data_IF_654993029026
#
_entry.id   IF_654993029026
#
_cell.length_a   1.000
_cell.length_b   1.000
_cell.length_c   1.000
_cell.angle_alpha   90.00
_cell.angle_beta   90.00
_cell.angle_gamma   90.00
#
_symmetry.space_group_name_H-M   'P 1'
#
loop_
_entity.id
_entity.type
_entity.pdbx_description
1 polymer ?
#
# COMPACT_ATOMS: atom_id res chain seq x y z
N UNK A 1 22.17 45.47 -34.68
CA UNK A 1 20.91 45.73 -33.94
C UNK A 1 20.56 43.81 -33.57
N UNK A 2 21.27 43.03 -32.14
CA UNK A 2 21.33 41.83 -32.03
C UNK A 2 19.84 41.94 -31.13
N UNK A 3 19.18 40.76 -31.89
CA UNK A 3 17.72 40.19 -30.82
C UNK A 3 18.54 38.91 -29.90
N UNK A 4 18.44 39.33 -28.67
CA UNK A 4 18.92 38.54 -27.70
C UNK A 4 17.65 37.41 -27.21
N UNK A 5 17.62 36.81 -28.33
CA UNK A 5 16.10 35.63 -27.70
C UNK A 5 16.60 34.99 -26.10
N UNK A 6 15.76 35.30 -25.67
CA UNK A 6 15.42 34.64 -24.35
C UNK A 6 14.79 33.47 -24.34
N UNK A 7 15.68 32.43 -23.99
CA UNK A 7 14.59 30.80 -24.07
C UNK A 7 14.47 30.89 -22.56
N UNK A 8 13.71 31.49 -21.96
CA UNK A 8 12.67 30.79 -20.65
C UNK A 8 12.15 29.22 -20.80
N UNK A 9 13.61 28.66 -19.79
CA UNK A 9 13.68 26.92 -19.74
C UNK A 9 12.30 27.01 -19.32
N UNK A 10 10.99 27.09 -19.05
CA UNK A 10 9.85 26.85 -17.92
C UNK A 10 10.33 25.28 -17.22
N UNK A 11 10.95 25.09 -16.36
CA UNK A 11 11.18 23.73 -16.07
C UNK A 11 9.93 23.35 -15.24
N UNK A 12 8.77 22.74 -15.71
CA UNK A 12 7.91 21.74 -15.44
C UNK A 12 8.62 20.51 -14.37
N UNK A 13 8.46 21.04 -13.00
CA UNK A 13 8.15 19.85 -12.46
C UNK A 13 7.02 19.28 -12.80
N UNK A 14 7.08 18.05 -13.43
CA UNK A 14 6.20 17.43 -13.38
C UNK A 14 5.73 16.94 -11.43
N UNK A 15 4.98 17.51 -11.13
CA UNK A 15 4.95 17.46 -9.84
C UNK A 15 3.44 16.04 -9.82
N UNK A 16 4.24 15.09 -9.16
CA UNK A 16 3.47 13.68 -8.92
C UNK A 16 1.93 13.51 -9.18
N UNK A 17 1.35 13.27 -10.19
CA UNK A 17 -0.51 13.68 -10.38
C UNK A 17 -1.03 13.03 -8.90
N UNK A 18 0.12 11.93 -8.01
CA UNK A 18 -1.11 11.26 -7.22
C UNK A 18 -0.06 11.69 -6.08
N UNK A 19 0.90 12.81 -5.68
CA UNK A 19 0.94 13.43 -4.58
C UNK A 19 0.14 14.24 -3.96
N UNK A 20 -0.81 13.71 -2.59
CA UNK A 20 -1.38 13.98 -1.76
C UNK A 20 -1.09 14.83 -0.64
N UNK A 21 -1.69 15.60 -0.31
CA UNK A 21 -1.41 16.54 0.92
C UNK A 21 -1.65 16.18 1.95
N UNK A 22 -1.36 16.62 3.34
CA UNK A 22 -2.15 16.14 4.71
C UNK A 22 -3.51 15.86 5.10
N UNK A 23 -4.13 17.26 4.64
CA UNK A 23 -5.63 17.17 4.63
C UNK A 23 -6.24 16.42 2.88
N UNK A 24 -5.88 16.14 2.48
CA UNK A 24 -6.17 15.68 1.11
C UNK A 24 -6.26 14.04 1.66
N UNK A 25 -5.28 13.18 2.23
CA UNK A 25 -5.18 11.88 2.75
C UNK A 25 -6.48 10.98 3.11
N UNK A 26 -7.81 11.83 3.87
CA UNK A 26 -8.63 11.52 4.83
C UNK A 26 -9.97 11.57 3.10
N UNK A 27 -10.16 12.92 2.26
CA UNK A 27 -11.19 12.79 1.61
C UNK A 27 -11.01 11.63 -0.39
N UNK A 28 -9.39 11.52 0.23
CA UNK A 28 -8.84 10.93 -0.99
C UNK A 28 -8.94 9.24 -0.94
N UNK A 29 -8.85 8.79 0.88
CA UNK A 29 -8.67 7.52 0.99
C UNK A 29 -10.58 7.39 0.72
N UNK A 30 -11.25 7.98 1.10
CA UNK A 30 -12.85 7.65 0.94
C UNK A 30 -13.38 7.30 -0.04
N UNK A 31 -12.96 8.67 -1.35
CA UNK A 31 -13.00 8.41 -2.75
C UNK A 31 -12.61 6.84 -3.39
N UNK A 32 -11.42 6.97 -3.14
CA UNK A 32 -10.73 5.30 -3.51
C UNK A 32 -11.45 4.41 -3.27
N UNK A 33 -12.08 4.00 -1.80
CA UNK A 33 -12.38 3.31 -1.00
C UNK A 33 -13.69 3.31 -2.10
N UNK A 34 -14.17 4.34 -1.94
CA UNK A 34 -15.96 4.55 -3.25
C UNK A 34 -15.73 3.74 -4.41
N UNK A 35 -14.33 4.06 -5.16
CA UNK A 35 -14.46 3.59 -6.69
C UNK A 35 -14.24 2.27 -6.01
N UNK A 36 -13.15 1.77 -5.42
CA UNK A 36 -12.93 0.06 -5.25
C UNK A 36 -14.37 -1.07 -5.11
N UNK A 37 -15.69 0.32 -4.03
CA UNK A 37 -16.65 -0.37 -3.57
C UNK A 37 -17.75 -0.37 -4.91
N UNK A 38 -17.49 0.64 -5.99
CA UNK A 38 -17.85 0.41 -7.64
C UNK A 38 -17.93 -0.62 -8.14
N UNK A 39 -16.35 -1.05 -8.19
CA UNK A 39 -15.87 -1.64 -9.10
C UNK A 39 -16.43 -3.09 -8.36
N UNK A 40 -16.40 -3.65 -7.24
CA UNK A 40 -16.69 -4.93 -6.99
C UNK A 40 -18.12 -5.07 -7.24
N UNK A 41 -19.46 -4.17 -7.10
CA UNK A 41 -20.77 -4.15 -7.43
C UNK A 41 -21.10 -4.27 -8.79
N UNK A 42 -19.80 -3.85 -9.33
CA UNK A 42 -20.17 -4.22 -11.07
C UNK A 42 -20.57 -5.31 -11.61
N UNK A 43 -21.54 -6.21 -11.87
CA UNK A 43 -21.76 -7.48 -12.12
C UNK A 43 -21.24 -7.86 -13.45
N UNK A 44 -20.89 -6.88 -14.15
CA UNK A 44 -20.25 -7.24 -15.74
C UNK A 44 -18.53 -7.38 -15.83
N UNK A 45 -18.26 -6.90 -14.53
CA UNK A 45 -16.62 -7.13 -14.87
C UNK A 45 -16.72 -8.49 -14.28
N UNK A 46 -15.41 -9.34 -15.06
CA UNK A 46 -15.05 -10.63 -14.27
C UNK A 46 -14.05 -10.36 -13.12
N UNK A 47 -13.76 -11.21 -12.68
CA UNK A 47 -13.07 -11.58 -10.99
C UNK A 47 -11.67 -10.97 -11.22
N UNK A 48 -10.93 -10.96 -12.08
CA UNK A 48 -9.38 -10.17 -12.83
C UNK A 48 -9.81 -8.87 -13.16
N UNK A 49 -10.90 -8.61 -13.74
CA UNK A 49 -10.86 -6.90 -14.06
C UNK A 49 -11.54 -6.44 -12.92
N UNK A 50 -11.88 -6.49 -11.70
CA UNK A 50 -11.98 -6.12 -10.26
C UNK A 50 -10.84 -6.16 -9.90
N UNK A 51 -9.86 -7.15 -9.49
CA UNK A 51 -8.80 -7.09 -9.19
C UNK A 51 -8.06 -6.30 -9.61
N UNK A 52 -7.66 -5.94 -10.85
CA UNK A 52 -7.04 -4.91 -12.13
C UNK A 52 -7.39 -3.55 -11.56
N UNK A 53 -8.66 -3.56 -11.23
CA UNK A 53 -9.27 -1.96 -11.29
C UNK A 53 -8.79 -0.98 -9.84
N UNK A 54 -9.07 -2.04 -9.23
CA UNK A 54 -9.26 -2.15 -7.51
C UNK A 54 -7.71 -2.16 -7.35
N UNK A 55 -6.85 -2.77 -7.57
CA UNK A 55 -5.34 -2.37 -7.16
C UNK A 55 -5.08 -0.73 -7.81
N UNK A 56 -5.24 -0.09 -9.27
CA UNK A 56 -5.13 0.21 -9.93
C UNK A 56 -5.67 1.87 -8.95
N UNK A 57 -6.59 1.88 -8.52
CA UNK A 57 -7.28 3.01 -7.49
C UNK A 57 -6.20 3.39 -6.58
N UNK A 58 -6.12 1.91 -6.01
CA UNK A 58 -5.25 2.37 -4.94
C UNK A 58 -3.58 2.13 -4.68
N UNK A 59 -2.62 1.68 -5.98
CA UNK A 59 -1.53 1.47 -5.99
C UNK A 59 -1.11 3.02 -5.97
N UNK A 60 -1.57 3.95 -6.40
CA UNK A 60 -0.37 5.61 -6.80
C UNK A 60 -0.51 6.02 -5.03
N UNK A 61 -1.16 5.12 -3.99
CA UNK A 61 -0.92 5.92 -2.11
C UNK A 61 -0.17 4.63 -1.96
N UNK A 62 0.42 3.65 -2.35
CA UNK A 62 0.77 2.65 -1.49
C UNK A 62 2.60 2.66 -1.74
N UNK A 63 3.26 3.07 -0.79
CA UNK A 63 4.68 2.61 -1.14
C UNK A 63 5.37 0.91 -0.91
N UNK A 64 5.24 0.48 -2.35
CA UNK A 64 5.38 -0.82 -1.91
C UNK A 64 7.17 -0.92 -1.22
N UNK A 65 7.88 -0.56 -2.18
CA UNK A 65 9.02 -0.02 -1.91
C UNK A 65 9.33 -0.36 -0.15
N UNK A 66 8.94 1.21 0.47
CA UNK A 66 9.06 1.23 1.60
C UNK A 66 8.57 0.05 2.80
N UNK A 67 7.38 -0.63 2.22
CA UNK A 67 6.58 -1.69 2.83
C UNK A 67 7.52 -3.07 2.16
N UNK A 68 8.78 -2.84 1.64
CA UNK A 68 9.09 -3.75 1.62
C UNK A 68 10.34 -3.88 2.01
N UNK A 69 10.75 -2.65 2.24
CA UNK A 69 12.36 -1.68 2.98
C UNK A 69 11.96 -2.70 4.68
N UNK A 70 10.72 -2.21 5.01
CA UNK A 70 10.53 -2.10 6.23
C UNK A 70 10.48 -3.91 6.84
N UNK A 71 9.73 -4.84 5.94
CA UNK A 71 9.39 -6.20 5.83
C UNK A 71 10.80 -6.82 6.20
N UNK A 72 11.87 -6.64 5.20
CA UNK A 72 13.14 -6.84 5.29
C UNK A 72 13.72 -6.69 6.28
N UNK A 73 14.01 -5.49 7.06
CA UNK A 73 14.61 -4.56 8.01
C UNK A 73 15.47 -4.56 7.34
N UNK A 74 16.96 -4.70 8.16
CA UNK A 74 18.37 -4.89 8.35
C UNK A 74 18.95 -5.44 7.14
N UNK A 75 18.51 -6.19 6.43
CA UNK A 75 18.81 -7.17 5.51
C UNK A 75 18.41 -6.62 4.05
N UNK A 76 17.33 -5.95 4.29
CA UNK A 76 17.35 -4.91 2.73
C UNK A 76 18.04 -4.14 2.59
N UNK A 77 19.00 -3.74 3.24
CA UNK A 77 20.19 -2.77 2.66
C UNK A 77 21.80 -3.27 2.78
N UNK A 78 21.66 -4.99 2.91
CA UNK A 78 22.70 -5.86 2.47
C UNK A 78 22.01 -6.02 0.54
N UNK A 79 20.97 -6.23 0.53
CA UNK A 79 20.87 -6.40 -1.05
C UNK A 79 21.52 -5.80 -1.85
N UNK A 80 21.48 -6.43 -3.23
CA UNK A 80 22.36 -5.43 -4.22
C UNK A 80 20.98 -4.84 -5.15
N UNK A 81 21.40 -3.41 -5.76
CA UNK A 81 20.01 -3.08 -6.04
C UNK A 81 19.24 -3.90 -7.47
N UNK A 82 19.76 -4.97 -7.95
CA UNK A 82 18.48 -6.35 -8.54
C UNK A 82 18.03 -6.51 -7.47
N UNK A 83 19.03 -7.52 -6.39
CA UNK A 83 18.04 -8.28 -5.79
C UNK A 83 16.85 -7.38 -5.01
N UNK A 84 16.90 -5.77 -4.73
CA UNK A 84 16.11 -4.83 -4.32
C UNK A 84 15.04 -4.61 -5.01
N UNK A 85 15.52 -4.85 -6.25
CA UNK A 85 14.38 -4.75 -7.44
C UNK A 85 13.36 -6.15 -7.61
N UNK A 86 13.85 -7.14 -7.68
CA UNK A 86 13.14 -8.36 -7.41
C UNK A 86 12.63 -9.07 -6.44
N UNK A 87 13.11 -8.24 -5.07
CA UNK A 87 12.27 -8.74 -3.86
C UNK A 87 10.89 -7.43 -3.61
N UNK A 88 11.29 -6.43 -4.36
CA UNK A 88 10.61 -5.44 -4.30
C UNK A 88 8.77 -5.73 -5.11
N UNK A 89 9.09 -5.74 -6.51
CA UNK A 89 8.52 -6.84 -7.41
C UNK A 89 7.77 -8.32 -6.33
N UNK A 90 8.15 -9.10 -5.97
CA UNK A 90 7.66 -10.47 -5.53
C UNK A 90 7.20 -9.92 -4.59
N UNK A 91 7.57 -8.98 -3.11
CA UNK A 91 6.36 -8.69 -2.28
C UNK A 91 5.28 -7.92 -2.87
N UNK A 92 5.59 -7.15 -3.75
CA UNK A 92 4.51 -6.54 -3.64
C UNK A 92 3.19 -7.42 -4.15
N UNK A 93 3.63 -8.24 -5.14
CA UNK A 93 2.66 -9.15 -6.11
C UNK A 93 2.10 -10.23 -4.56
N UNK A 94 3.35 -10.46 -3.62
CA UNK A 94 2.76 -11.93 -2.68
C UNK A 94 1.62 -10.66 -1.65
N UNK A 95 2.08 -9.34 -1.52
CA UNK A 95 0.90 -8.91 -0.48
C UNK A 95 -0.20 -8.53 -1.43
N UNK A 96 -0.31 -8.22 -2.46
CA UNK A 96 -1.36 -7.81 -2.91
C UNK A 96 -2.24 -9.39 -3.31
N UNK A 97 -1.57 -10.64 -3.81
CA UNK A 97 -2.66 -11.84 -3.66
C UNK A 97 -3.29 -12.46 -2.58
N UNK A 98 -2.47 -12.19 -1.47
CA UNK A 98 -2.77 -12.23 0.20
C UNK A 98 -4.04 -11.68 0.29
N UNK A 99 -4.43 -10.61 -0.20
CA UNK A 99 -5.88 -9.89 0.24
C UNK A 99 -6.64 -10.09 -1.05
N UNK A 100 -6.61 -10.84 -2.09
CA UNK A 100 -7.69 -10.96 -3.16
C UNK A 100 -8.92 -11.75 -2.83
N UNK A 101 -9.04 -12.35 -2.09
CA UNK A 101 -10.12 -13.29 -1.49
C UNK A 101 -10.72 -12.44 -0.68
N UNK A 102 -9.81 -11.89 0.10
CA UNK A 102 -10.62 -10.91 1.56
C UNK A 102 -11.50 -9.67 0.51
N UNK A 103 -10.66 -9.41 -0.24
CA UNK A 103 -11.55 -7.97 -1.79
C UNK A 103 -12.78 -8.58 -1.81
N UNK A 104 -12.78 -9.82 -2.61
CA UNK A 104 -13.61 -10.15 -3.87
C UNK A 104 -15.14 -11.08 -2.67
N UNK A 105 -14.68 -10.84 -1.26
CA UNK A 105 -15.60 -11.74 -0.45
C UNK A 105 -16.54 -10.34 0.23
N UNK A 106 -16.27 -8.93 -0.26
CA UNK A 106 -17.00 -8.05 0.14
C UNK A 106 -18.31 -8.44 -0.81
N UNK A 107 -19.84 -8.29 0.14
CA UNK A 107 -20.70 -7.62 -0.60
C UNK A 107 -21.45 -6.54 -0.16
N UNK A 108 -21.90 -5.83 0.97
CA UNK A 108 -22.63 -5.20 1.33
C UNK A 108 -22.34 -4.18 2.50
N UNK A 109 -20.66 -4.47 2.99
CA UNK A 109 -19.90 -3.63 4.06
C UNK A 109 -20.01 -2.05 4.00
N UNK A 110 -20.04 -1.85 4.97
CA UNK A 110 -19.93 -0.25 4.89
C UNK A 110 -18.37 -0.04 5.77
N UNK A 111 -18.19 1.14 4.91
CA UNK A 111 -16.39 1.58 5.46
C UNK A 111 -16.49 2.96 6.20
N UNK A 112 -16.43 3.23 7.70
CA UNK A 112 -16.64 4.33 7.82
C UNK A 112 -15.44 4.75 8.51
N UNK A 113 -14.78 5.68 7.82
CA UNK A 113 -13.58 6.62 7.90
C UNK A 113 -13.96 7.50 9.41
N UNK A 114 -12.87 6.72 10.36
CA UNK A 114 -13.33 7.51 12.22
C UNK A 114 -11.98 8.80 11.99
N UNK A 115 -11.85 9.17 13.07
CA UNK A 115 -10.51 10.18 13.73
C UNK A 115 -9.65 9.40 13.05
N UNK A 116 -8.61 10.56 13.24
CA UNK A 116 -7.15 10.95 12.92
C UNK A 116 -5.97 10.63 14.10
N UNK A 117 -4.88 9.85 13.88
CA UNK A 117 -4.02 9.88 15.00
C UNK A 117 -2.48 10.50 14.52
N UNK A 118 -2.34 11.41 15.19
CA UNK A 118 -0.71 12.10 14.44
C UNK A 118 0.51 11.79 15.51
N UNK A 119 1.09 10.77 15.81
CA UNK A 119 2.35 10.28 16.50
C UNK A 119 3.33 11.01 16.50
N UNK A 120 3.40 11.87 15.53
CA UNK A 120 4.07 13.24 15.17
C UNK A 120 4.21 13.77 13.23
N UNK A 121 5.03 14.66 13.78
CA UNK A 121 4.93 15.23 12.57
C UNK A 121 4.91 14.81 10.58
N UNK A 122 5.30 13.83 10.94
CA UNK A 122 5.78 13.08 9.82
C UNK A 122 5.23 11.51 9.70
N UNK A 123 3.88 11.19 10.85
CA UNK A 123 3.07 10.39 10.45
C UNK A 123 1.79 10.42 10.78
N UNK A 124 0.47 9.68 9.87
CA UNK A 124 -0.67 10.48 9.97
C UNK A 124 -1.42 8.60 10.05
N UNK A 125 -1.71 8.11 10.77
CA UNK A 125 -2.44 6.80 10.76
C UNK A 125 -4.29 7.55 10.65
N UNK A 126 -4.88 6.93 9.21
CA UNK A 126 -6.66 7.15 9.71
C UNK A 126 -7.34 5.91 9.63
N UNK A 127 -7.94 6.02 11.09
CA UNK A 127 -8.74 5.02 11.44
C UNK A 127 -10.01 4.97 10.55
N UNK A 128 -10.47 3.08 10.76
CA UNK A 128 -11.49 2.94 9.97
C UNK A 128 -12.10 2.41 10.47
N UNK A 129 -13.79 1.80 10.37
CA UNK A 129 -14.38 0.58 11.02
C UNK A 129 -14.66 0.09 9.08
N UNK A 130 -14.73 -1.18 9.15
CA UNK A 130 -15.98 -2.39 8.11
C UNK A 130 -16.91 -2.74 9.21
N UNK A 131 -17.61 -2.10 8.81
CA UNK A 131 -18.96 -2.70 9.05
C UNK A 131 -19.29 -3.98 8.62
N UNK A 132 -19.16 -5.45 8.84
CA UNK A 132 -19.69 -6.35 8.35
C UNK A 132 -21.20 -6.52 8.86
N UNK A 133 -21.31 -7.74 8.24
CA UNK A 133 -22.76 -8.23 7.71
C UNK A 133 -23.73 -8.64 8.91
N UNK A 134 -22.49 -9.14 9.59
CA UNK A 134 -22.63 -9.76 11.13
C UNK A 134 -23.05 -8.64 12.09
N UNK A 135 -23.56 -7.66 11.79
CA UNK A 135 -22.86 -5.66 12.67
C UNK A 135 -22.13 -5.40 13.38
N UNK A 136 -20.85 -6.16 13.17
CA UNK A 136 -19.64 -6.26 14.64
C UNK A 136 -18.60 -4.65 13.50
N UNK A 137 -18.39 -4.32 13.99
CA UNK A 137 -16.82 -3.37 13.57
C UNK A 137 -15.51 -3.84 13.39
N UNK A 138 -15.35 -3.90 12.66
CA UNK A 138 -13.70 -4.74 12.53
C UNK A 138 -12.74 -3.39 12.21
N UNK A 139 -12.29 -2.82 12.93
CA UNK A 139 -11.06 -1.50 12.88
C UNK A 139 -9.97 -2.19 12.21
N UNK A 140 -9.91 -1.05 10.92
CA UNK A 140 -8.40 -1.34 10.65
C UNK A 140 -8.02 0.72 10.02
N UNK A 141 -6.29 0.53 10.19
CA UNK A 141 -5.71 1.86 9.78
C UNK A 141 -4.85 1.73 9.05
N UNK A 142 -5.20 3.02 8.13
CA UNK A 142 -4.08 3.18 7.14
C UNK A 142 -2.80 4.08 7.89
N UNK A 143 -1.47 3.61 7.76
CA UNK A 143 -0.51 4.19 8.08
C UNK A 143 -0.01 4.50 7.06
N UNK A 144 0.13 6.43 7.04
CA UNK A 144 1.15 7.36 6.66
C UNK A 144 2.29 7.65 6.83
N UNK A 145 3.21 8.07 6.04
CA UNK A 145 4.28 8.61 6.17
C UNK A 145 4.28 10.06 5.28
N UNK A 146 5.02 11.36 5.19
CA UNK A 146 5.19 12.00 4.57
C UNK A 146 6.61 11.50 3.56
N UNK A 147 5.89 11.19 2.21
CA UNK A 147 7.26 10.93 1.45
C UNK A 147 8.62 12.44 1.17
N UNK A 148 7.54 13.44 1.21
CA UNK A 148 8.04 14.80 0.67
C UNK A 148 7.37 15.16 -0.62
N UNK A 149 8.11 15.48 -1.64
CA UNK A 149 7.84 15.88 -2.78
C UNK A 149 6.66 14.78 -3.73
N UNK A 150 6.57 13.32 -2.79
CA UNK A 150 5.87 12.21 -3.41
C UNK A 150 4.73 12.12 -2.51
N UNK A 151 4.52 13.01 -1.71
CA UNK A 151 3.34 13.76 -0.82
C UNK A 151 3.18 12.25 0.14
N UNK A 152 1.84 12.10 0.69
CA UNK A 152 1.78 11.37 1.90
C UNK A 152 1.39 9.77 0.93
N UNK A 153 2.42 8.66 1.65
CA UNK A 153 2.47 7.28 1.21
C UNK A 153 1.97 6.40 2.50
N UNK A 154 1.12 5.18 1.72
CA UNK A 154 1.42 4.56 3.08
C UNK A 154 2.25 3.55 2.97
N UNK A 155 2.52 2.80 4.27
CA UNK A 155 3.34 2.46 4.57
C UNK A 155 2.93 0.87 4.97
N UNK A 156 1.99 0.87 6.03
CA UNK A 156 1.38 -0.28 6.53
C UNK A 156 0.00 -0.32 6.29
N UNK A 157 -0.13 -1.01 6.81
CA UNK A 157 -2.19 -1.66 6.90
C UNK A 157 -2.28 -2.24 8.25
N UNK A 158 -2.66 -2.00 9.28
CA UNK A 158 -3.30 -2.69 10.16
C UNK A 158 -4.56 -2.93 10.27
N UNK A 159 -5.00 -4.20 10.36
CA UNK A 159 -6.08 -4.77 10.64
C UNK A 159 -6.39 -5.30 12.33
N UNK A 160 -7.41 -5.24 12.97
CA UNK A 160 -7.87 -5.72 14.10
C UNK A 160 -6.35 -5.42 15.55
N UNK A 161 -5.56 -4.27 14.95
CA UNK A 161 -4.54 -4.15 15.60
C UNK A 161 -3.44 -4.80 15.33
N UNK A 162 -3.21 -5.65 14.36
CA UNK A 162 -2.33 -6.33 13.90
C UNK A 162 -1.80 -5.73 12.57
N UNK A 163 -1.07 -5.14 12.54
CA UNK A 163 0.07 -4.73 11.50
C UNK A 163 0.52 -5.61 10.22
N UNK A 164 0.25 -5.63 9.01
CA UNK A 164 0.31 -6.24 7.97
C UNK A 164 1.81 -6.24 7.64
N UNK A 165 3.02 -4.95 7.57
CA UNK A 165 4.09 -5.21 7.85
C UNK A 165 4.72 -5.83 8.59
N UNK A 166 4.81 -5.31 9.63
CA UNK A 166 5.37 -6.18 10.90
C UNK A 166 5.08 -7.64 10.96
N UNK A 167 4.01 -8.14 10.59
CA UNK A 167 3.75 -9.96 10.53
C UNK A 167 4.73 -10.45 9.55
N UNK A 168 4.56 -9.87 8.08
CA UNK A 168 5.65 -10.01 7.14
C UNK A 168 6.81 -9.95 7.81
N UNK A 169 7.58 -9.13 8.08
CA UNK A 169 8.69 -9.03 9.18
C UNK A 169 8.91 -10.11 9.85
N UNK A 170 8.31 -10.37 11.20
CA UNK A 170 8.41 -11.28 11.87
C UNK A 170 7.93 -12.68 10.88
N UNK A 171 7.91 -13.06 10.38
CA UNK A 171 8.09 -14.52 9.05
C UNK A 171 9.29 -14.48 8.63
N UNK A 172 10.12 -13.41 8.03
CA UNK A 172 11.01 -13.05 7.25
C UNK A 172 11.85 -13.49 8.35
N UNK A 173 12.12 -12.57 9.16
CA UNK A 173 12.66 -13.06 10.68
C UNK A 173 13.05 -14.35 10.93
N UNK A 174 12.15 -15.06 10.87
CA UNK A 174 11.77 -16.46 11.48
C UNK A 174 12.91 -17.82 10.54
N UNK A 175 12.03 -17.34 9.60
CA UNK A 175 12.43 -18.43 8.23
C UNK A 175 13.87 -17.93 7.52
N UNK A 176 14.79 -17.02 7.67
CA UNK A 176 15.77 -16.25 6.81
C UNK A 176 17.41 -16.38 7.68
N UNK A 177 17.34 -16.93 8.98
CA UNK A 177 18.52 -16.66 9.52
C UNK A 177 19.62 -17.49 9.44
N UNK A 178 19.67 -18.23 7.89
CA UNK A 178 20.80 -18.59 7.31
C UNK A 178 20.48 -19.14 5.73
N UNK A 179 19.70 -18.67 5.22
CA UNK A 179 19.46 -18.77 3.86
C UNK A 179 19.94 -17.95 2.86
N UNK A 180 19.68 -18.11 1.43
CA UNK A 180 20.41 -17.49 0.29
C UNK A 180 19.51 -16.05 0.17
N UNK A 181 19.37 -15.66 -0.71
CA UNK A 181 18.67 -14.36 -1.47
C UNK A 181 17.76 -15.09 -2.45
N UNK A 182 18.53 -16.36 -2.95
CA UNK A 182 17.01 -17.44 -3.90
C UNK A 182 16.01 -18.02 -3.10
N UNK A 183 16.78 -18.20 -2.33
CA UNK A 183 15.81 -19.32 -1.01
C UNK A 183 14.48 -18.60 -0.60
N UNK A 184 15.18 -17.13 0.17
CA UNK A 184 14.25 -15.91 0.23
C UNK A 184 12.52 -15.97 -0.84
N UNK A 185 13.31 -15.82 -2.24
CA UNK A 185 12.40 -15.44 -2.88
C UNK A 185 11.48 -16.72 -3.37
N UNK A 186 11.98 -18.12 -3.13
CA UNK A 186 11.32 -19.22 -3.19
C UNK A 186 10.10 -19.26 -2.48
N UNK A 187 11.04 -19.10 -0.50
CA UNK A 187 9.99 -19.23 0.40
C UNK A 187 8.72 -17.94 0.47
N UNK A 188 9.36 -16.80 -0.30
CA UNK A 188 8.11 -15.42 -0.65
C UNK A 188 7.26 -16.04 -1.51
N UNK A 189 6.89 -16.60 -2.63
CA UNK A 189 6.47 -16.96 -3.08
C UNK A 189 5.31 -18.76 -2.77
N UNK A 190 6.33 -19.18 -1.74
CA UNK A 190 5.09 -20.15 -1.06
C UNK A 190 4.56 -19.55 0.00
N UNK A 191 5.07 -18.69 0.74
CA UNK A 191 4.21 -18.55 2.21
C UNK A 191 3.08 -18.21 1.80
N UNK A 192 1.96 -18.83 3.26
CA UNK A 192 0.82 -18.12 2.51
C UNK A 192 0.54 -17.23 3.73
N UNK A 193 -0.57 -16.33 2.97
CA UNK A 193 -1.18 -15.53 3.21
C UNK A 193 -1.24 -15.24 4.64
N UNK A 194 -0.96 -14.45 5.84
CA UNK A 194 -0.97 -13.94 7.03
C UNK A 194 -2.70 -14.24 7.61
N UNK A 195 -2.63 -15.48 7.94
CA UNK A 195 -4.17 -16.07 9.15
C UNK A 195 -4.25 -14.57 9.82
N UNK A 196 -5.50 -14.41 9.74
CA UNK A 196 -5.49 -13.12 10.75
C UNK A 196 -7.10 -13.86 11.19
#
# INVERSE_FOLDING_TARGET
>A
MKFLKIILLALFSAASLFAISEEQIKPTMQKTTQDAIEVLKNANLSKDEKISKIFAVFDPYFDYEQMSKIALSKRYNNLSADQKVKFNKAFEERLKSSYVDKLLSYKNQTINFKDVTKPNENRYFLNADLVGEDGKNYGFTYKFYNAKERGWLIYDVEILGVSIIQTYRSQFDSLIENESFENLLEKLNSVQAPQQ
#
